data_IF_698513262485
#
_entry.id   IF_698513262485
#
_cell.length_a   1.000
_cell.length_b   1.000
_cell.length_c   1.000
_cell.angle_alpha   90.00
_cell.angle_beta   90.00
_cell.angle_gamma   90.00
#
_symmetry.space_group_name_H-M   'P 1'
#
loop_
_entity.id
_entity.type
_entity.pdbx_description
1 polymer ?
#
# COMPACT_ATOMS: atom_id res chain seq x y z
N UNK A 1 -29.60 -13.60 9.14
CA UNK A 1 -28.58 -13.65 9.14
C UNK A 1 -28.38 -13.57 8.83
N UNK A 2 -27.84 -13.13 9.20
CA UNK A 2 -27.81 -12.71 8.62
C UNK A 2 -27.12 -12.03 8.85
N UNK A 3 -26.83 -12.04 9.06
CA UNK A 3 -26.04 -12.02 9.79
C UNK A 3 -24.88 -11.76 9.32
N UNK A 4 -24.79 -12.61 9.84
CA UNK A 4 -23.96 -13.06 9.56
C UNK A 4 -23.14 -12.72 8.98
N UNK A 5 -23.52 -13.02 9.15
CA UNK A 5 -22.84 -12.95 8.25
C UNK A 5 -22.16 -12.04 7.53
N UNK A 6 -22.02 -11.89 8.58
CA UNK A 6 -21.63 -10.79 8.57
C UNK A 6 -20.13 -10.43 9.07
N UNK A 7 -20.03 -11.10 10.24
CA UNK A 7 -18.72 -10.42 11.11
C UNK A 7 -17.62 -11.34 10.20
N UNK A 8 -17.89 -12.21 9.54
CA UNK A 8 -16.73 -12.49 8.97
C UNK A 8 -16.81 -12.07 7.53
N UNK A 9 -17.45 -11.49 6.76
CA UNK A 9 -17.47 -10.62 6.06
C UNK A 9 -16.45 -9.52 6.06
N UNK A 10 -16.47 -9.49 7.88
CA UNK A 10 -15.57 -7.86 7.78
C UNK A 10 -14.18 -8.74 8.10
N UNK A 11 -13.67 -9.80 7.82
CA UNK A 11 -12.57 -10.40 8.17
C UNK A 11 -11.84 -10.63 7.10
N UNK A 12 -12.71 -11.07 5.89
CA UNK A 12 -12.63 -11.89 4.74
C UNK A 12 -12.40 -10.72 3.55
N UNK A 13 -13.36 -9.55 4.01
CA UNK A 13 -13.02 -8.36 3.46
C UNK A 13 -13.10 -7.10 4.20
N UNK A 14 -11.95 -6.63 4.52
CA UNK A 14 -12.09 -5.86 5.65
C UNK A 14 -12.76 -4.93 4.80
N UNK A 15 -13.15 -3.66 5.75
CA UNK A 15 -14.28 -2.61 4.68
C UNK A 15 -12.92 -1.66 4.94
N UNK A 16 -12.38 -1.26 3.66
CA UNK A 16 -11.42 -0.20 3.88
C UNK A 16 -12.24 1.26 4.07
N UNK A 17 -11.48 1.51 4.59
CA UNK A 17 -12.23 3.22 4.70
C UNK A 17 -11.53 4.00 4.01
N UNK A 18 -12.75 4.97 3.27
CA UNK A 18 -12.02 5.94 2.31
C UNK A 18 -10.42 6.86 2.44
N UNK A 19 -9.94 6.54 3.92
CA UNK A 19 -9.21 7.30 4.00
C UNK A 19 -7.99 6.21 3.65
N UNK A 20 -7.70 4.74 3.68
CA UNK A 20 -7.51 3.80 3.86
C UNK A 20 -7.15 3.26 2.09
N UNK A 21 -7.94 3.89 1.40
CA UNK A 21 -8.01 3.39 -0.14
C UNK A 21 -7.50 4.92 -0.61
N UNK A 22 -7.55 5.78 -0.28
CA UNK A 22 -6.51 6.89 -0.41
C UNK A 22 -4.93 6.61 -0.18
N UNK A 23 -5.27 6.08 0.69
CA UNK A 23 -3.51 5.75 0.78
C UNK A 23 -3.28 5.15 -0.12
N UNK A 24 -3.58 3.76 -0.09
CA UNK A 24 -3.37 2.92 -1.14
C UNK A 24 -2.97 3.20 -2.75
N UNK A 25 -3.91 4.08 -3.20
CA UNK A 25 -3.88 4.90 -4.50
C UNK A 25 -2.65 5.42 -4.38
N UNK A 26 -2.46 6.31 -3.25
CA UNK A 26 -1.06 7.29 -3.54
C UNK A 26 0.13 6.49 -3.40
N UNK A 27 0.41 5.03 -3.08
CA UNK A 27 1.18 4.15 -2.35
C UNK A 27 1.25 3.52 -4.02
N UNK A 28 0.33 3.28 -4.25
CA UNK A 28 0.62 2.53 -5.64
C UNK A 28 1.35 3.10 -6.69
N UNK A 29 0.96 4.48 -6.82
CA UNK A 29 1.72 5.30 -7.71
C UNK A 29 3.03 6.18 -7.17
N UNK A 30 3.08 6.21 -6.24
CA UNK A 30 4.59 6.13 -5.48
C UNK A 30 5.01 5.64 -4.19
N UNK A 31 5.20 4.29 -4.30
CA UNK A 31 5.55 3.65 -2.85
C UNK A 31 6.84 4.03 -2.19
N UNK A 32 7.43 5.48 -2.57
CA UNK A 32 8.33 6.00 -1.91
C UNK A 32 7.78 7.20 -1.07
N UNK A 33 6.70 7.89 -1.45
CA UNK A 33 5.99 8.85 -0.65
C UNK A 33 6.32 9.25 0.55
N UNK A 34 6.69 9.94 1.26
CA UNK A 34 7.50 10.43 2.36
C UNK A 34 5.88 10.38 3.66
N UNK A 35 6.29 9.90 5.18
CA UNK A 35 5.19 10.05 6.26
C UNK A 35 4.65 11.54 5.99
N UNK A 36 4.98 12.21 6.13
CA UNK A 36 5.36 13.52 5.67
C UNK A 36 3.70 13.62 4.78
N UNK A 37 4.62 13.60 3.63
CA UNK A 37 3.59 14.05 2.32
C UNK A 37 2.06 13.07 2.24
N UNK A 38 2.17 11.60 2.80
CA UNK A 38 1.05 11.03 3.01
C UNK A 38 0.35 11.80 3.75
N UNK A 39 0.95 12.00 4.63
CA UNK A 39 -0.54 12.45 5.89
C UNK A 39 -1.11 13.91 5.42
N UNK A 40 -0.25 14.89 4.80
CA UNK A 40 -0.79 16.07 3.86
C UNK A 40 -1.63 15.96 3.04
N UNK A 41 -1.44 14.65 2.01
CA UNK A 41 -2.60 13.91 1.18
C UNK A 41 -3.34 13.71 1.56
N UNK A 42 -3.82 12.99 3.01
CA UNK A 42 -4.86 12.50 3.23
C UNK A 42 -5.47 13.11 4.35
N UNK A 43 -4.64 14.28 5.03
CA UNK A 43 -5.12 14.58 5.81
C UNK A 43 -5.13 14.03 7.35
N UNK A 44 -3.89 12.93 7.47
CA UNK A 44 -3.74 12.83 8.69
C UNK A 44 -2.49 13.74 8.58
N UNK A 45 -1.92 13.19 10.43
CA UNK A 45 -0.67 13.69 10.43
C UNK A 45 0.40 12.32 10.26
N UNK A 46 1.76 12.87 9.95
CA UNK A 46 2.83 11.88 10.12
C UNK A 46 2.79 10.49 10.72
N UNK A 47 2.41 10.55 12.16
CA UNK A 47 2.44 9.44 13.02
C UNK A 47 1.05 8.56 12.18
N UNK A 48 0.17 9.35 12.22
CA UNK A 48 -1.43 8.66 11.80
C UNK A 48 -1.23 7.88 10.80
N UNK A 49 -0.61 8.50 9.61
CA UNK A 49 -0.64 7.88 8.16
C UNK A 49 0.45 6.92 8.70
N UNK A 50 1.55 6.70 9.24
CA UNK A 50 2.45 5.85 9.46
C UNK A 50 1.82 4.55 10.07
N UNK A 51 0.76 5.08 11.06
CA UNK A 51 0.16 3.90 11.63
C UNK A 51 -0.83 2.86 10.77
N UNK A 52 -1.69 3.61 10.33
CA UNK A 52 -2.41 3.23 8.64
C UNK A 52 -1.89 2.23 7.98
N UNK A 53 -0.63 2.38 7.42
CA UNK A 53 0.01 2.26 6.13
C UNK A 53 1.35 0.41 7.32
N UNK A 54 1.20 0.99 8.35
CA UNK A 54 1.44 -0.32 9.25
C UNK A 54 0.55 -1.26 9.15
N UNK A 55 -1.06 -0.90 9.74
CA UNK A 55 -1.90 -1.45 9.77
C UNK A 55 -2.53 -2.39 8.59
N UNK A 56 -2.02 -1.53 7.33
CA UNK A 56 -2.65 -2.26 6.09
C UNK A 56 -1.16 -3.30 5.94
N UNK A 57 -0.31 -3.10 6.04
CA UNK A 57 0.54 -4.18 5.83
C UNK A 57 0.44 -5.38 6.77
N UNK A 58 0.20 -5.39 7.92
CA UNK A 58 0.38 -5.93 8.83
C UNK A 58 -1.20 -7.08 8.48
N UNK A 59 -2.13 -6.36 7.99
CA UNK A 59 -3.20 -6.66 7.30
C UNK A 59 -3.17 -7.96 6.04
N UNK A 60 -1.92 -8.01 5.14
CA UNK A 60 -1.87 -7.90 4.19
C UNK A 60 -2.18 -7.61 3.02
N UNK A 61 -2.90 -6.16 3.14
CA UNK A 61 -3.41 -6.01 1.81
C UNK A 61 -1.70 -4.97 1.07
N UNK A 62 -1.11 -4.38 1.76
CA UNK A 62 0.03 -4.09 1.34
C UNK A 62 0.82 -5.40 1.50
N UNK A 63 1.32 -6.12 0.14
CA UNK A 63 2.15 -6.86 0.05
C UNK A 63 3.96 -6.56 0.05
N UNK A 64 3.79 -5.27 -0.03
CA UNK A 64 4.98 -4.75 -1.06
C UNK A 64 5.57 -3.82 -1.73
N UNK A 65 6.40 -3.07 -2.00
CA UNK A 65 6.67 -1.85 -2.42
C UNK A 65 7.73 -2.11 -3.96
N UNK A 66 7.51 -1.94 -5.01
CA UNK A 66 8.09 -2.27 -6.04
C UNK A 66 8.76 -1.12 -6.75
N UNK A 67 9.49 -1.12 -7.39
CA UNK A 67 10.42 -0.10 -8.53
C UNK A 67 9.89 -0.56 -9.47
N UNK A 68 9.56 0.80 -10.27
CA UNK A 68 9.34 0.69 -11.79
C UNK A 68 10.70 0.83 -12.69
N UNK A 69 11.39 -0.10 -13.62
CA UNK A 69 12.09 0.18 -13.61
C UNK A 69 12.25 0.28 -15.29
N UNK A 70 13.00 1.48 -16.16
CA UNK A 70 13.15 1.18 -17.59
C UNK A 70 14.72 0.03 -18.29
N UNK A 71 13.96 -0.60 -18.04
CA UNK A 71 14.46 -1.76 -18.67
C UNK A 71 15.41 -1.75 -20.12
N UNK A 72 14.75 -0.94 -20.70
CA UNK A 72 15.90 0.03 -21.83
C UNK A 72 17.39 0.36 -21.47
N UNK A 73 16.91 1.57 -20.51
CA UNK A 73 18.06 2.27 -20.76
C UNK A 73 19.29 1.81 -19.39
N UNK A 74 18.18 0.44 -19.02
CA UNK A 74 19.88 -0.37 -18.14
C UNK A 74 20.01 -1.15 -18.53
N UNK A 75 19.43 -1.74 -19.88
CA UNK A 75 20.44 -2.68 -20.87
C UNK A 75 20.63 -4.23 -20.27
N UNK A 76 21.70 -5.04 -20.58
CA UNK A 76 21.57 -6.31 -20.60
C UNK A 76 21.78 -6.81 -19.03
N UNK A 77 22.54 -5.26 -18.45
CA UNK A 77 22.89 -5.97 -17.12
C UNK A 77 21.74 -6.31 -15.98
N UNK A 78 20.88 -5.79 -16.05
CA UNK A 78 19.57 -5.98 -15.81
C UNK A 78 18.99 -7.15 -15.66
N UNK A 79 19.16 -7.90 -16.79
CA UNK A 79 18.70 -9.21 -16.85
C UNK A 79 19.41 -10.44 -15.80
N UNK A 80 20.47 -10.38 -15.63
CA UNK A 80 21.51 -10.77 -14.71
C UNK A 80 21.25 -10.42 -13.33
N UNK A 81 20.53 -9.30 -13.06
CA UNK A 81 20.44 -8.79 -11.85
C UNK A 81 18.99 -9.52 -11.61
N UNK A 82 17.88 -9.32 -12.48
CA UNK A 82 16.53 -10.06 -12.08
C UNK A 82 16.64 -11.55 -11.56
N UNK A 83 17.48 -12.23 -12.48
CA UNK A 83 17.35 -13.77 -11.78
C UNK A 83 18.61 -14.52 -11.00
N UNK A 84 19.30 -13.38 -10.13
CA UNK A 84 19.86 -13.61 -8.88
C UNK A 84 19.07 -14.02 -8.03
#
# INVERSE_FOLDING_TARGET
MTKHHDEEDEDRSPILEATDRHILALLEKDGRMSWTELGHQTGLSTSAAQQRVKRLEAKGIITGYHATLNLEAIGAGITAFIFL
#
